data_IF_582654489119
#
_entry.id   IF_582654489119
#
_cell.length_a   1.000
_cell.length_b   1.000
_cell.length_c   1.000
_cell.angle_alpha   90.00
_cell.angle_beta   90.00
_cell.angle_gamma   90.00
#
_symmetry.space_group_name_H-M   'P 1'
#
loop_
_entity.id
_entity.type
_entity.pdbx_description
1 polymer ?
#
# COMPACT_ATOMS: atom_id res chain seq x y z
N UNK A 1 -20.84 1.99 8.92
CA UNK A 1 -19.64 1.10 9.29
C UNK A 1 -18.56 2.16 9.01
N UNK A 2 -17.59 2.62 9.56
CA UNK A 2 -16.09 3.40 9.09
C UNK A 2 -15.18 1.84 8.67
N UNK A 3 -14.93 2.00 7.36
CA UNK A 3 -14.07 1.31 6.56
C UNK A 3 -12.77 2.19 6.84
N UNK A 4 -11.23 1.43 6.94
CA UNK A 4 -10.43 2.36 6.48
C UNK A 4 -9.16 1.49 4.93
N UNK A 5 -9.02 2.68 3.91
CA UNK A 5 -7.94 2.14 3.22
C UNK A 5 -6.81 2.81 3.78
N UNK A 6 -5.58 1.73 3.68
CA UNK A 6 -4.33 1.92 3.79
C UNK A 6 -3.39 1.70 2.87
N UNK A 7 -2.62 2.25 3.01
CA UNK A 7 -2.03 2.19 1.46
C UNK A 7 -0.35 2.93 2.20
N UNK A 8 0.57 1.96 1.49
CA UNK A 8 1.57 1.96 2.55
C UNK A 8 2.50 1.94 0.89
N UNK A 9 2.75 3.20 0.51
CA UNK A 9 3.88 3.88 -0.65
C UNK A 9 5.38 3.28 -0.19
N UNK A 10 6.45 2.50 -1.17
CA UNK A 10 7.73 2.23 -0.93
C UNK A 10 8.41 3.20 -2.26
N UNK A 11 9.47 3.47 -2.29
CA UNK A 11 9.94 4.66 -3.74
C UNK A 11 11.27 5.07 -3.05
N UNK A 12 12.15 5.24 -3.95
CA UNK A 12 13.55 5.99 -3.54
C UNK A 12 13.56 7.29 -3.41
N UNK A 13 12.89 7.91 -4.06
CA UNK A 13 12.56 9.18 -4.13
C UNK A 13 11.48 9.63 -3.05
N UNK A 14 11.63 10.91 -2.37
CA UNK A 14 10.31 11.75 -1.28
C UNK A 14 8.97 11.20 -2.54
N UNK A 15 8.42 10.57 -2.37
CA UNK A 15 6.80 10.35 -2.98
C UNK A 15 6.17 11.65 -3.12
N UNK A 16 5.96 12.67 -2.33
CA UNK A 16 5.26 14.20 -2.30
C UNK A 16 5.79 15.74 -2.44
N UNK A 17 7.65 15.58 -2.66
CA UNK A 17 8.49 16.04 -2.52
C UNK A 17 8.13 17.34 -3.87
N UNK A 18 7.57 17.14 -4.96
CA UNK A 18 6.53 17.48 -6.04
C UNK A 18 5.37 18.34 -5.62
N UNK A 19 5.35 19.80 -4.64
CA UNK A 19 4.46 20.41 -5.10
C UNK A 19 2.69 20.00 -4.77
N UNK A 20 2.64 20.80 -3.19
CA UNK A 20 1.34 20.68 -2.90
C UNK A 20 0.32 20.06 -3.67
N UNK A 21 -0.99 19.19 -3.43
CA UNK A 21 -2.04 19.46 -3.89
C UNK A 21 -2.12 18.77 -5.03
N UNK A 22 -1.57 18.45 -6.26
CA UNK A 22 -1.47 17.75 -7.49
C UNK A 22 -0.85 16.05 -7.83
N UNK A 23 -0.22 15.37 -7.60
CA UNK A 23 0.23 14.09 -7.55
C UNK A 23 -0.69 13.13 -7.55
N UNK A 24 -1.70 12.85 -6.61
CA UNK A 24 -2.19 11.61 -6.01
C UNK A 24 -3.91 11.98 -5.77
N UNK A 25 -4.56 13.00 -6.36
CA UNK A 25 -5.83 13.21 -6.02
C UNK A 25 -6.61 12.59 -5.10
N UNK A 26 -5.78 12.42 -3.74
CA UNK A 26 -6.17 11.85 -2.74
C UNK A 26 -7.39 12.38 -1.84
N UNK A 27 -8.20 12.27 -1.55
CA UNK A 27 -9.27 13.18 -0.80
C UNK A 27 -8.09 14.09 0.38
N UNK A 28 -8.57 15.27 0.41
CA UNK A 28 -7.43 16.21 1.33
C UNK A 28 -7.48 15.72 3.05
N UNK A 29 -8.58 15.27 3.53
CA UNK A 29 -8.70 14.31 4.56
C UNK A 29 -7.72 12.97 4.85
N UNK A 30 -6.52 12.95 3.73
CA UNK A 30 -5.91 11.61 3.90
C UNK A 30 -4.53 12.15 5.28
N UNK A 31 -4.78 11.00 5.92
CA UNK A 31 -3.50 11.49 7.33
C UNK A 31 -2.20 10.47 5.80
N UNK A 32 -1.25 11.37 6.24
CA UNK A 32 -0.19 10.77 5.93
C UNK A 32 1.07 10.53 6.80
N UNK A 33 2.01 9.42 6.93
CA UNK A 33 2.77 9.49 8.28
C UNK A 33 4.01 8.48 7.50
N UNK A 34 4.87 9.74 7.82
CA UNK A 34 6.42 8.67 7.20
C UNK A 34 6.61 7.65 7.82
N UNK A 35 6.96 6.49 7.68
CA UNK A 35 7.70 5.11 8.07
C UNK A 35 9.03 5.18 7.72
N UNK A 36 9.84 5.26 8.87
CA UNK A 36 11.22 4.59 8.64
C UNK A 36 11.60 4.05 7.33
N UNK A 37 12.59 5.26 6.98
CA UNK A 37 13.51 4.70 5.71
C UNK A 37 14.91 3.26 5.93
N UNK A 38 14.56 2.71 5.02
CA UNK A 38 15.35 1.61 5.00
C UNK A 38 16.93 2.17 4.30
N UNK A 39 18.18 1.90 4.21
CA UNK A 39 19.21 2.44 3.40
C UNK A 39 19.71 0.93 3.24
N UNK A 40 20.43 0.82 2.46
CA UNK A 40 21.51 -0.36 1.61
C UNK A 40 22.48 0.21 1.37
N UNK A 41 23.74 -0.18 2.19
CA UNK A 41 25.34 0.28 1.67
C UNK A 41 26.07 -0.44 0.84
N UNK A 42 26.42 0.23 -0.18
CA UNK A 42 27.48 -0.90 -1.16
C UNK A 42 28.68 -0.11 -1.28
N UNK A 43 29.58 -0.87 -1.26
CA UNK A 43 31.08 -0.27 -1.40
C UNK A 43 31.84 -1.05 -2.52
N UNK A 44 32.18 -0.48 -3.33
CA UNK A 44 32.82 -1.14 -5.08
C UNK A 44 34.32 -0.02 -4.97
N UNK A 45 35.13 -0.93 -5.07
CA UNK A 45 36.57 -0.81 -5.82
C UNK A 45 36.42 0.44 -7.15
N UNK A 46 37.10 1.65 -7.26
CA UNK A 46 36.79 2.15 -8.63
C UNK A 46 37.62 1.84 -9.76
N UNK A 47 38.56 0.80 -9.43
CA UNK A 47 39.24 0.38 -10.23
C UNK A 47 38.62 -0.94 -10.34
N UNK A 48 38.64 -2.25 -11.77
CA UNK A 48 38.35 -3.33 -11.75
C UNK A 48 39.56 -4.04 -11.35
N UNK A 49 40.67 -3.88 -11.35
CA UNK A 49 41.97 -4.84 -10.57
C UNK A 49 43.18 -3.88 -9.80
N UNK A 50 43.57 -4.42 -8.73
CA UNK A 50 44.85 -3.87 -7.71
C UNK A 50 44.36 -3.25 -6.85
N UNK A 51 43.42 -1.93 -6.91
CA UNK A 51 43.65 -0.87 -6.13
C UNK A 51 42.41 -0.91 -5.30
N UNK A 52 42.72 -1.51 -4.21
CA UNK A 52 42.01 -1.65 -3.10
C UNK A 52 42.02 -0.48 -2.50
N UNK A 53 42.67 0.35 -1.91
CA UNK A 53 42.58 1.87 -1.50
C UNK A 53 41.86 2.74 -1.98
N UNK A 54 41.40 2.36 -3.55
CA UNK A 54 40.45 3.14 -4.01
C UNK A 54 38.79 2.69 -4.06
N UNK A 55 38.10 3.08 -3.26
CA UNK A 55 37.15 2.80 -3.13
C UNK A 55 35.71 3.83 -3.34
N UNK A 56 34.49 3.73 -3.79
CA UNK A 56 33.30 3.95 -3.36
C UNK A 56 32.68 3.77 -2.87
N UNK A 57 31.68 4.72 -2.17
CA UNK A 57 30.47 4.09 -1.70
C UNK A 57 28.72 4.94 -2.57
N UNK A 58 28.38 3.85 -2.47
CA UNK A 58 26.64 4.37 -2.95
C UNK A 58 25.92 3.94 -1.70
N UNK A 59 24.78 4.29 -1.93
CA UNK A 59 23.89 4.18 -0.94
C UNK A 59 22.09 4.11 -2.02
N UNK A 60 21.61 3.07 -1.53
CA UNK A 60 19.96 2.56 -1.75
C UNK A 60 19.31 2.82 -1.31
N UNK A 61 18.57 4.21 -0.88
CA UNK A 61 17.83 4.23 0.13
C UNK A 61 16.24 4.43 -0.23
N UNK A 62 15.64 3.51 0.27
CA UNK A 62 14.27 3.31 -0.06
C UNK A 62 13.37 3.95 1.27
N UNK A 63 12.26 4.81 0.85
CA UNK A 63 11.50 5.59 1.46
C UNK A 63 10.05 4.26 2.10
N UNK A 64 9.80 4.73 2.99
CA UNK A 64 8.05 4.38 3.25
C UNK A 64 7.35 5.44 4.10
N UNK A 65 6.20 5.42 3.05
CA UNK A 65 5.02 5.86 3.75
C UNK A 65 3.87 5.49 3.53
N UNK A 66 3.20 5.57 4.85
CA UNK A 66 2.02 5.42 5.34
C UNK A 66 0.61 6.48 5.25
N UNK A 67 -0.37 6.03 4.47
CA UNK A 67 -1.40 6.81 3.95
C UNK A 67 -2.31 6.04 4.75
N UNK A 68 -3.72 7.10 5.08
CA UNK A 68 -5.29 6.53 5.88
C UNK A 68 -5.99 7.02 5.12
N UNK A 69 -6.79 6.60 4.27
CA UNK A 69 -8.16 7.01 3.97
C UNK A 69 -9.06 6.52 4.98
N UNK A 70 -10.22 7.39 5.15
CA UNK A 70 -11.23 7.24 5.73
C UNK A 70 -12.64 7.04 5.15
N UNK A 71 -13.44 6.19 4.57
CA UNK A 71 -14.59 6.24 3.66
C UNK A 71 -15.51 4.89 4.38
N UNK A 72 -16.74 5.36 4.02
CA UNK A 72 -17.72 4.53 3.70
C UNK A 72 -17.74 3.23 2.99
N UNK A 73 -18.52 2.19 3.70
CA UNK A 73 -18.57 1.39 2.90
C UNK A 73 -19.00 0.86 1.26
N UNK A 74 -20.01 1.80 0.94
CA UNK A 74 -20.61 1.73 -0.03
C UNK A 74 -19.74 2.45 -1.31
N UNK A 75 -19.14 3.76 -0.79
CA UNK A 75 -18.37 4.36 -1.43
C UNK A 75 -16.86 3.87 -1.76
N UNK A 76 -16.39 2.28 -0.94
CA UNK A 76 -14.89 1.59 -1.04
C UNK A 76 -14.42 1.19 -1.98
N UNK A 77 -15.43 0.50 -2.96
CA UNK A 77 -14.80 0.11 -4.41
C UNK A 77 -14.98 1.43 -5.04
N UNK A 78 -15.75 2.55 -5.42
CA UNK A 78 -15.12 3.62 -6.21
C UNK A 78 -14.29 4.31 -6.01
N UNK A 79 -13.57 4.18 -4.58
CA UNK A 79 -12.97 5.51 -4.25
C UNK A 79 -11.63 4.26 -4.59
N UNK A 80 -11.51 2.87 -4.16
CA UNK A 80 -10.46 1.88 -4.78
C UNK A 80 -10.31 2.12 -6.46
N UNK A 81 -11.24 1.72 -6.93
CA UNK A 81 -11.10 1.89 -8.64
C UNK A 81 -10.46 3.28 -9.40
N UNK A 82 -10.79 4.63 -8.33
CA UNK A 82 -10.02 5.70 -8.85
C UNK A 82 -8.61 5.70 -8.36
N UNK A 83 -7.96 5.09 -7.16
CA UNK A 83 -6.78 4.66 -6.85
C UNK A 83 -6.36 4.22 -7.91
N UNK A 84 -6.71 2.78 -8.52
CA UNK A 84 -6.15 2.05 -9.12
C UNK A 84 -5.88 2.32 -10.60
N UNK A 85 -6.62 3.28 -10.99
CA UNK A 85 -6.33 4.00 -12.63
C UNK A 85 -4.97 4.82 -12.22
N UNK A 86 -5.03 5.42 -11.60
CA UNK A 86 -3.81 6.44 -11.33
C UNK A 86 -2.22 5.72 -11.40
N UNK A 87 -1.61 6.13 -12.56
CA UNK A 87 -0.36 5.05 -12.53
C UNK A 87 0.31 5.93 -11.79
N UNK A 88 1.34 5.38 -10.92
CA UNK A 88 2.56 5.96 -10.22
C UNK A 88 3.85 4.46 -10.81
N UNK A 89 4.49 5.06 -11.61
CA UNK A 89 5.80 4.95 -12.23
C UNK A 89 6.58 5.10 -11.08
N UNK A 90 8.19 3.41 -11.12
CA UNK A 90 8.85 4.30 -10.12
C UNK A 90 8.63 3.92 -8.67
N UNK A 91 7.68 3.66 -8.02
CA UNK A 91 6.82 3.26 -7.03
C UNK A 91 6.68 2.03 -6.93
N UNK A 92 5.88 1.16 -5.57
CA UNK A 92 5.54 -0.18 -5.13
C UNK A 92 4.43 0.86 -4.45
N UNK A 93 2.95 -0.16 -4.62
CA UNK A 93 2.52 0.28 -3.27
C UNK A 93 1.64 -0.88 -2.55
N UNK A 94 1.20 -1.08 -2.04
CA UNK A 94 0.62 -1.82 -1.21
C UNK A 94 -0.34 -1.45 -0.65
N UNK A 95 -1.84 -1.93 -0.82
CA UNK A 95 -3.11 -1.74 -0.39
C UNK A 95 -4.16 -2.27 0.25
N UNK A 96 -4.06 -1.97 1.88
CA UNK A 96 -4.93 -2.92 2.97
C UNK A 96 -6.29 -2.20 3.06
N UNK A 97 -7.17 -2.81 3.45
CA UNK A 97 -8.35 -2.79 3.47
C UNK A 97 -8.78 -3.72 4.75
N UNK A 98 -9.42 -2.22 5.20
CA UNK A 98 -9.84 -2.99 7.08
C UNK A 98 -11.54 -2.65 6.63
N UNK A 99 -12.53 -3.25 6.85
CA UNK A 99 -13.81 -3.07 7.09
C UNK A 99 -13.99 -4.18 8.54
N UNK A 100 -14.78 -3.83 8.90
CA UNK A 100 -15.71 -4.28 9.96
C UNK A 100 -16.68 -4.84 9.83
N UNK A 101 -17.40 -5.88 9.32
CA UNK A 101 -18.96 -6.64 9.54
C UNK A 101 -18.85 -6.85 10.81
N UNK A 102 -20.90 -6.81 10.33
CA UNK A 102 -21.25 -7.89 12.04
C UNK A 102 -21.50 -8.69 11.35
N UNK A 103 -20.48 -10.24 12.24
CA UNK A 103 -21.03 -11.20 11.63
C UNK A 103 -22.55 -11.90 12.44
N UNK A 104 -23.43 -12.25 11.36
CA UNK A 104 -24.35 -12.64 11.92
C UNK A 104 -24.54 -14.16 11.73
N UNK A 105 -23.78 -15.11 13.32
CA UNK A 105 -23.46 -16.23 13.37
C UNK A 105 -25.07 -17.19 12.59
N UNK A 106 -25.68 -16.71 13.09
CA UNK A 106 -27.29 -16.97 12.54
C UNK A 106 -27.52 -17.35 11.09
N UNK A 107 -27.35 -16.44 10.27
CA UNK A 107 -27.40 -16.11 8.84
C UNK A 107 -26.41 -16.81 7.87
N UNK A 108 -25.33 -17.04 8.48
CA UNK A 108 -24.20 -17.88 8.35
C UNK A 108 -24.38 -19.38 8.69
N UNK A 109 -25.30 -19.53 9.40
CA UNK A 109 -25.14 -21.31 10.09
C UNK A 109 -26.56 -21.80 8.91
N UNK A 110 -27.29 -21.07 8.15
CA UNK A 110 -28.05 -20.65 7.96
C UNK A 110 -27.74 -20.94 6.14
N UNK A 111 -27.04 -20.09 5.47
CA UNK A 111 -26.43 -20.61 4.52
C UNK A 111 -25.43 -21.53 4.30
N UNK A 112 -24.70 -21.94 5.32
CA UNK A 112 -24.03 -23.28 5.06
C UNK A 112 -24.65 -24.55 5.21
N UNK A 113 -25.81 -24.55 5.93
CA UNK A 113 -27.10 -25.83 5.63
C UNK A 113 -28.01 -25.24 4.80
N UNK A 114 -28.17 -24.33 3.79
CA UNK A 114 -28.84 -24.43 2.81
C UNK A 114 -27.88 -24.80 1.47
N UNK A 115 -26.52 -24.41 1.70
CA UNK A 115 -25.30 -25.12 0.35
C UNK A 115 -25.40 -26.64 0.61
N UNK A 116 -25.30 -26.84 2.03
CA UNK A 116 -25.02 -28.41 2.06
C UNK A 116 -26.11 -29.53 1.60
N UNK A 117 -27.56 -29.13 1.96
CA UNK A 117 -28.81 -29.53 1.53
C UNK A 117 -28.73 -29.62 -0.40
N UNK A 118 -28.19 -28.42 -0.77
CA UNK A 118 -28.48 -28.16 -2.21
C UNK A 118 -27.06 -29.27 -2.94
N UNK A 119 -25.97 -29.53 -2.00
CA UNK A 119 -24.93 -30.24 -2.95
C UNK A 119 -25.43 -31.75 -2.59
N UNK A 120 -26.39 -32.07 -1.55
CA UNK A 120 -27.10 -33.61 -1.34
C UNK A 120 -28.18 -33.93 -2.24
N UNK A 121 -28.41 -32.54 -2.55
CA UNK A 121 -29.81 -32.74 -3.26
C UNK A 121 -29.75 -33.25 -4.98
N UNK A 122 -28.66 -32.58 -5.23
CA UNK A 122 -27.90 -32.97 -6.57
C UNK A 122 -26.92 -34.63 -6.80
#
# INVERSE_FOLDING_TARGET
>A
TTTKIRIVIKSFDHPFKVKENLFLGLPPYTRKIGLPESRVLYTVLRSPHIDKKSREQFEMKIKKQFLVIKTETHELRKKFFRLKRRRIFGAQYEILFSCKTRSDKGKFQRLLRSKILSLTLS
#
